data_IF_571240671439
#
_entry.id   IF_571240671439
#
_cell.length_a   1.000
_cell.length_b   1.000
_cell.length_c   1.000
_cell.angle_alpha   90.00
_cell.angle_beta   90.00
_cell.angle_gamma   90.00
#
_symmetry.space_group_name_H-M   'P 1'
#
loop_
_entity.id
_entity.type
_entity.pdbx_description
1 polymer ?
#
# COMPACT_ATOMS: atom_id res chain seq x y z
N UNK A 1 2.46 15.02 11.95
CA UNK A 1 1.84 14.68 10.59
C UNK A 1 1.36 13.71 10.50
N UNK A 2 0.13 13.39 9.06
CA UNK A 2 -0.66 12.52 8.50
C UNK A 2 -0.18 11.19 8.18
N UNK A 3 0.22 10.00 8.64
CA UNK A 3 0.70 9.05 8.50
C UNK A 3 -0.38 8.58 7.96
N UNK A 4 0.24 8.07 6.13
CA UNK A 4 -0.58 7.15 5.49
C UNK A 4 -0.72 5.70 5.87
N UNK A 5 -1.71 5.51 6.04
CA UNK A 5 -1.60 3.69 6.53
C UNK A 5 -2.21 2.75 5.05
N UNK A 6 -1.46 2.10 4.51
CA UNK A 6 -2.15 1.46 3.42
C UNK A 6 -2.06 -0.09 3.79
N UNK A 7 -3.17 -0.89 4.12
CA UNK A 7 -4.08 -1.60 4.69
C UNK A 7 -4.26 -2.97 3.43
N UNK A 8 -3.51 -4.07 3.52
CA UNK A 8 -3.83 -4.87 2.79
C UNK A 8 -4.47 -5.70 3.59
N UNK A 9 -5.24 -6.46 2.56
CA UNK A 9 -6.57 -8.38 3.19
C UNK A 9 -6.52 -9.08 2.52
N UNK A 10 -5.04 -9.94 2.35
CA UNK A 10 -5.60 -11.39 2.08
C UNK A 10 -6.74 -12.35 1.88
N UNK A 11 -7.45 -12.88 1.49
CA UNK A 11 -8.67 -13.78 1.76
C UNK A 11 -8.35 -14.52 0.61
N UNK A 12 -7.24 -14.95 -0.19
CA UNK A 12 -7.18 -16.54 -0.82
C UNK A 12 -6.10 -17.42 -0.02
N UNK A 13 -6.08 -18.56 -0.75
CA UNK A 13 -5.10 -19.57 -0.32
C UNK A 13 -3.86 -19.21 -0.34
N UNK A 14 -3.55 -17.92 -1.28
CA UNK A 14 -2.02 -17.86 -2.20
C UNK A 14 -1.45 -16.69 -1.18
N UNK A 15 0.11 -16.82 -0.78
CA UNK A 15 1.19 -16.10 -0.25
C UNK A 15 1.28 -15.04 -1.38
N UNK A 16 1.28 -13.40 -1.01
CA UNK A 16 2.00 -12.61 -1.81
C UNK A 16 2.91 -11.87 -1.14
N UNK A 17 4.00 -11.68 -2.37
CA UNK A 17 4.99 -10.78 -1.52
C UNK A 17 4.86 -9.40 -1.96
N UNK A 18 5.44 -8.56 -1.01
CA UNK A 18 5.84 -7.08 -2.33
C UNK A 18 7.03 -6.83 -2.86
N UNK A 19 7.11 -6.33 -3.98
CA UNK A 19 8.10 -5.92 -5.01
C UNK A 19 8.29 -4.99 -5.42
N UNK A 20 8.68 -4.33 -5.91
CA UNK A 20 9.43 -2.87 -6.36
C UNK A 20 8.77 -1.87 -6.38
N UNK A 21 8.55 -1.50 -5.18
CA UNK A 21 8.20 -0.62 -4.13
C UNK A 21 9.13 0.87 -4.99
N UNK A 22 8.36 1.78 -5.39
CA UNK A 22 8.89 2.92 -5.40
C UNK A 22 7.68 4.27 -5.02
N UNK A 23 8.21 4.54 -3.80
CA UNK A 23 7.83 6.42 -3.53
C UNK A 23 8.74 7.52 -3.17
N UNK A 24 7.53 9.07 -2.69
CA UNK A 24 8.39 9.55 -1.93
C UNK A 24 8.15 9.39 -0.48
N UNK A 25 8.08 8.47 0.11
CA UNK A 25 7.73 8.38 1.61
C UNK A 25 9.17 8.58 2.33
N UNK A 26 9.21 9.78 3.02
CA UNK A 26 10.03 9.47 4.12
C UNK A 26 10.70 8.36 4.72
N UNK A 27 9.59 7.30 5.34
CA UNK A 27 10.28 6.29 5.56
C UNK A 27 8.81 5.10 5.50
N UNK A 28 9.03 4.04 5.47
CA UNK A 28 7.88 3.26 5.62
C UNK A 28 8.73 2.04 6.31
N UNK A 29 7.43 1.97 7.19
CA UNK A 29 7.14 0.59 8.05
C UNK A 29 6.52 -0.58 8.22
N UNK A 30 6.46 -1.60 7.81
CA UNK A 30 5.45 -2.63 7.90
C UNK A 30 5.60 -3.73 6.67
N UNK A 31 6.32 -3.73 5.96
CA UNK A 31 7.40 -4.43 5.31
C UNK A 31 8.64 -4.86 5.56
N UNK A 32 8.72 -5.83 5.92
CA UNK A 32 10.59 -6.10 5.71
C UNK A 32 10.83 -7.01 5.11
N UNK A 33 12.61 -7.39 4.70
CA UNK A 33 12.65 -8.12 3.77
C UNK A 33 12.20 -9.66 4.31
N UNK A 34 11.33 -10.21 3.54
CA UNK A 34 10.42 -11.19 4.04
C UNK A 34 9.18 -11.65 4.31
N UNK A 35 8.40 -10.06 4.33
CA UNK A 35 7.38 -9.85 4.89
C UNK A 35 6.17 -9.89 3.52
N UNK A 36 5.61 -10.60 3.59
CA UNK A 36 4.48 -10.88 2.66
C UNK A 36 3.08 -11.40 2.95
N UNK A 37 2.06 -10.89 2.24
CA UNK A 37 0.67 -11.16 3.19
C UNK A 37 0.12 -12.57 2.70
N UNK A 38 0.43 -13.55 4.07
CA UNK A 38 0.30 -14.73 4.45
C UNK A 38 -0.86 -15.32 3.86
N UNK A 39 -0.62 -16.79 3.20
CA UNK A 39 -2.20 -17.22 2.65
C UNK A 39 -3.20 -17.94 3.95
N UNK A 40 -4.46 -17.44 3.64
CA UNK A 40 -5.47 -17.19 3.88
C UNK A 40 -5.54 -16.05 4.68
N UNK A 41 -7.10 -15.59 5.42
CA UNK A 41 -7.04 -14.54 6.12
C UNK A 41 -5.91 -13.75 6.85
N UNK A 42 -5.44 -12.86 6.36
CA UNK A 42 -4.30 -12.39 6.81
C UNK A 42 -4.28 -10.70 6.59
N UNK A 43 -4.01 -9.77 7.42
CA UNK A 43 -4.34 -8.15 7.22
C UNK A 43 -3.02 -8.00 7.47
N UNK A 44 -2.42 -7.22 7.01
CA UNK A 44 -0.86 -6.36 6.79
C UNK A 44 -0.81 -4.70 6.73
N UNK A 45 -0.02 -3.84 7.09
CA UNK A 45 -0.19 -2.57 7.31
C UNK A 45 1.11 -2.13 6.30
N UNK A 46 1.20 -0.95 5.61
CA UNK A 46 2.26 -0.55 5.66
C UNK A 46 1.71 0.94 6.19
N UNK A 47 2.71 1.68 6.80
CA UNK A 47 2.56 2.91 7.09
C UNK A 47 3.81 3.93 6.71
N UNK A 48 3.05 4.69 5.66
CA UNK A 48 4.16 5.15 4.62
C UNK A 48 3.97 7.03 5.28
N UNK A 49 5.39 7.75 5.61
CA UNK A 49 5.68 9.01 6.08
C UNK A 49 5.70 9.96 4.80
N UNK A 50 4.79 10.84 5.08
CA UNK A 50 4.82 12.36 3.92
C UNK A 50 6.20 12.62 4.17
N UNK A 51 7.02 13.12 2.69
CA UNK A 51 8.05 13.72 3.14
C UNK A 51 7.96 15.63 3.33
N UNK A 52 8.26 15.97 3.84
CA UNK A 52 8.91 17.99 3.78
C UNK A 52 9.34 18.24 2.99
N UNK A 53 9.23 18.74 1.67
CA UNK A 53 9.76 19.59 0.81
C UNK A 53 10.23 20.87 1.69
N UNK A 54 11.25 21.53 0.53
CA UNK A 54 11.67 22.98 0.85
C UNK A 54 11.16 23.66 1.69
N UNK A 55 11.12 24.80 2.45
CA UNK A 55 10.47 25.63 3.16
C UNK A 55 9.16 24.82 4.39
N UNK A 56 9.08 23.47 4.37
CA UNK A 56 8.58 22.82 5.56
C UNK A 56 6.94 22.80 4.73
N UNK A 57 7.02 22.50 3.90
CA UNK A 57 5.85 22.35 3.15
C UNK A 57 5.38 20.67 2.93
N UNK A 58 4.89 20.55 3.49
CA UNK A 58 4.00 18.96 3.47
C UNK A 58 4.07 18.61 2.46
N UNK A 59 4.31 17.69 1.62
CA UNK A 59 3.93 16.94 -0.13
C UNK A 59 3.08 15.42 1.19
N UNK A 60 2.36 15.08 0.02
CA UNK A 60 1.31 14.34 -0.17
C UNK A 60 2.27 12.79 -0.53
N UNK A 61 2.03 11.49 -0.12
CA UNK A 61 2.73 10.42 -0.33
C UNK A 61 1.59 9.69 -1.80
N UNK A 62 3.08 9.74 -2.52
CA UNK A 62 2.70 9.20 -4.16
C UNK A 62 3.72 8.03 -4.61
N UNK A 63 3.59 6.75 -4.95
CA UNK A 63 3.80 5.76 -5.42
C UNK A 63 3.20 4.72 -5.49
N UNK A 64 3.83 3.51 -5.70
CA UNK A 64 3.77 2.34 -6.39
C UNK A 64 4.30 0.96 -5.61
N UNK A 65 3.80 -0.14 -5.90
CA UNK A 65 4.79 -0.91 -5.18
C UNK A 65 3.64 -2.13 -5.90
N UNK A 66 4.47 -3.73 -6.27
CA UNK A 66 3.78 -5.19 -6.89
C UNK A 66 3.55 -5.27 -5.49
N UNK A 67 2.43 -6.55 -5.62
CA UNK A 67 2.37 -7.55 -4.64
C UNK A 67 2.31 -8.79 -5.82
N UNK A 68 3.34 -9.47 -5.56
CA UNK A 68 3.58 -10.91 -6.56
C UNK A 68 3.38 -12.13 -5.47
N UNK A 69 2.65 -13.14 -6.04
CA UNK A 69 2.01 -14.23 -5.50
C UNK A 69 3.16 -15.45 -6.78
N UNK A 70 4.03 -15.74 -6.08
CA UNK A 70 5.32 -17.09 -6.87
C UNK A 70 4.62 -17.96 -7.09
N UNK A 71 3.48 -18.36 -6.56
CA UNK A 71 2.90 -20.22 -6.99
C UNK A 71 1.80 -20.06 -8.08
N UNK A 72 1.42 -18.61 -8.23
CA UNK A 72 0.50 -18.41 -9.24
C UNK A 72 0.95 -17.37 -10.38
N UNK A 73 2.01 -17.11 -10.43
CA UNK A 73 2.88 -16.17 -11.05
C UNK A 73 1.63 -14.99 -11.48
N UNK A 74 1.46 -14.33 -10.76
CA UNK A 74 0.47 -13.23 -10.33
C UNK A 74 1.13 -11.95 -9.78
N UNK A 75 0.97 -10.81 -10.50
CA UNK A 75 1.56 -9.82 -10.03
C UNK A 75 0.08 -8.43 -9.90
N UNK A 76 -0.36 -7.81 -8.55
CA UNK A 76 -0.95 -7.31 -8.47
C UNK A 76 -0.28 -6.10 -8.07
N UNK A 77 -0.03 -4.72 -9.34
CA UNK A 77 0.25 -3.50 -9.11
C UNK A 77 -0.28 -2.63 -8.45
N UNK A 78 -0.03 -1.82 -7.46
CA UNK A 78 -0.60 -1.03 -7.06
C UNK A 78 -0.15 0.51 -6.76
N UNK A 79 -1.24 1.47 -6.97
CA UNK A 79 -0.78 2.74 -7.60
C UNK A 79 -1.55 3.52 -6.46
N UNK A 80 -1.07 4.52 -5.42
CA UNK A 80 -1.73 5.31 -4.69
C UNK A 80 -0.99 7.09 -4.70
N UNK A 81 -1.90 8.02 -4.88
CA UNK A 81 -1.51 9.23 -4.52
C UNK A 81 -2.45 9.71 -3.92
N UNK A 82 -2.45 10.08 -2.33
CA UNK A 82 -2.76 10.65 -1.24
C UNK A 82 -2.05 12.14 -0.52
N UNK A 83 -3.13 13.03 -0.76
CA UNK A 83 -2.19 14.37 -0.54
C UNK A 83 -1.56 14.50 0.77
N UNK A 84 -1.61 15.78 1.24
CA UNK A 84 -0.62 16.00 2.97
C UNK A 84 -1.75 15.93 3.87
N UNK A 85 -3.12 16.30 3.35
CA UNK A 85 -4.01 16.44 4.13
C UNK A 85 -4.50 14.88 4.69
N UNK A 86 -4.13 13.95 3.98
CA UNK A 86 -4.58 12.68 4.19
C UNK A 86 -6.24 12.54 2.83
N UNK A 87 -6.37 13.05 2.28
CA UNK A 87 -7.60 13.09 1.11
C UNK A 87 -6.62 11.51 0.74
N UNK A 88 -7.25 10.56 -0.16
CA UNK A 88 -7.11 10.11 -1.09
C UNK A 88 -7.52 10.59 -2.75
N UNK A 89 -6.14 10.95 -3.57
CA UNK A 89 -6.84 11.56 -4.60
C UNK A 89 -6.70 10.34 -5.32
N UNK A 90 -5.97 9.43 -5.63
CA UNK A 90 -6.14 7.99 -6.49
C UNK A 90 -5.56 6.74 -5.67
N UNK A 91 -6.39 5.99 -5.90
CA UNK A 91 -6.12 4.60 -5.53
C UNK A 91 -6.44 3.45 -6.55
N UNK A 92 -5.29 2.85 -7.07
CA UNK A 92 -5.76 1.75 -7.91
C UNK A 92 -4.93 0.40 -7.73
N UNK A 93 -5.38 -0.53 -8.01
CA UNK A 93 -4.77 -1.90 -7.88
C UNK A 93 -4.95 -2.76 -8.98
N UNK A 94 -4.48 -3.34 -10.29
CA UNK A 94 -4.63 -4.19 -11.21
C UNK A 94 -3.77 -5.15 -11.46
N UNK A 95 -4.57 -6.69 -11.71
CA UNK A 95 -4.29 -7.65 -11.41
C UNK A 95 -3.41 -8.27 -13.04
N UNK A 96 -2.36 -8.52 -13.06
CA UNK A 96 -2.14 -9.83 -14.18
C UNK A 96 -3.09 -10.23 -15.13
N UNK A 97 -4.12 -11.05 -13.97
CA UNK A 97 -4.87 -11.97 -14.29
C UNK A 97 -5.81 -11.51 -13.46
N UNK A 98 -6.98 -10.56 -14.47
CA UNK A 98 -8.25 -10.25 -13.99
C UNK A 98 -9.38 -11.36 -13.00
N UNK A 99 -9.10 -12.36 -13.35
CA UNK A 99 -10.12 -13.42 -13.40
C UNK A 99 -9.81 -13.95 -11.48
N UNK A 100 -8.74 -13.04 -10.61
CA UNK A 100 -8.09 -13.36 -9.55
C UNK A 100 -8.59 -12.18 -8.10
N UNK A 101 -8.76 -11.09 -8.93
CA UNK A 101 -9.12 -9.70 -8.30
C UNK A 101 -9.96 -8.75 -7.99
N UNK A 102 -10.75 -9.27 -6.57
CA UNK A 102 -11.32 -7.38 -6.45
C UNK A 102 -10.89 -6.55 -5.60
N UNK A 103 -10.18 -5.48 -5.88
CA UNK A 103 -9.71 -4.32 -5.43
C UNK A 103 -10.79 -3.31 -4.97
N UNK A 104 -11.27 -3.11 -3.49
CA UNK A 104 -11.72 -2.62 -3.25
C UNK A 104 -10.96 -1.46 -2.22
N UNK A 105 -11.27 -0.50 -2.57
CA UNK A 105 -10.03 0.95 -2.46
C UNK A 105 -11.50 2.05 -1.24
N UNK A 106 -11.25 1.06 0.18
CA UNK A 106 -12.00 1.99 1.18
C UNK A 106 -10.64 2.47 1.78
N UNK A 107 -11.15 4.21 1.77
CA UNK A 107 -10.74 5.47 2.62
C UNK A 107 -10.98 5.23 3.63
N UNK A 108 -10.57 4.15 4.71
CA UNK A 108 -10.43 4.50 6.11
C UNK A 108 -9.65 5.53 6.47
N UNK A 109 -9.86 6.50 7.01
CA UNK A 109 -8.66 7.45 7.59
C UNK A 109 -8.91 7.35 8.83
N UNK A 110 -8.19 6.32 9.86
CA UNK A 110 -7.96 5.92 11.02
C UNK A 110 -7.24 7.37 11.54
N UNK A 111 -7.83 8.39 12.12
CA UNK A 111 -7.08 9.51 12.55
C UNK A 111 -7.04 8.52 13.89
N UNK A 112 -5.66 8.75 14.19
CA UNK A 112 -5.02 7.89 15.58
C UNK A 112 -5.19 9.27 16.55
N UNK A 113 -6.06 9.48 17.17
CA UNK A 113 -6.72 10.49 18.12
C UNK A 113 -5.69 11.26 18.97
N UNK A 114 -5.51 12.29 19.23
CA UNK A 114 -4.43 13.33 20.64
C UNK A 114 -3.21 13.34 20.83
#
# INVERSE_FOLDING_TARGET
>A
FVMVDVVFSNNSRHAFALQNREDNSKRASGFGFGAGLAAGPSTHRISLQPQEGEFGIKRGVKGSFDLYCREKSITISVEYDVSSSGKVNNLKAEASDESVVRAEASSEIAIAGL
#
